data_IF_993993471868
#
_entry.id   IF_993993471868
#
_cell.length_a   1.000
_cell.length_b   1.000
_cell.length_c   1.000
_cell.angle_alpha   90.00
_cell.angle_beta   90.00
_cell.angle_gamma   90.00
#
_symmetry.space_group_name_H-M   'P 1'
#
loop_
_entity.id
_entity.type
_entity.pdbx_description
1 polymer ?
#
# COMPACT_ATOMS: atom_id res chain seq x y z
N UNK A 1 -7.16 19.54 -3.48
CA UNK A 1 -6.20 18.11 -3.78
C UNK A 1 -6.56 16.87 -3.35
N UNK A 2 -6.73 16.13 -4.53
CA UNK A 2 -6.64 14.34 -4.41
C UNK A 2 -6.24 13.90 -3.78
N UNK A 3 -6.56 13.14 -2.23
CA UNK A 3 -5.12 12.43 -1.61
C UNK A 3 -5.37 11.26 -2.60
N UNK A 4 -4.45 10.50 -3.41
CA UNK A 4 -4.51 9.83 -4.30
C UNK A 4 -4.16 7.85 -3.54
N UNK A 5 -4.12 8.40 -1.85
CA UNK A 5 -3.93 7.72 -0.99
C UNK A 5 -4.82 7.72 0.29
N UNK A 6 -4.78 6.70 0.90
CA UNK A 6 -5.40 6.58 2.34
C UNK A 6 -5.52 5.27 2.94
N UNK A 7 -5.26 5.67 4.39
CA UNK A 7 -4.93 4.39 5.40
C UNK A 7 -5.81 3.51 6.03
N UNK A 8 -6.64 2.59 5.77
CA UNK A 8 -7.74 2.13 6.07
C UNK A 8 -7.41 1.95 8.03
N UNK A 9 -8.85 1.87 9.12
CA UNK A 9 -8.54 2.05 10.34
C UNK A 9 -9.01 0.75 10.46
N UNK A 10 -9.45 -0.02 9.46
CA UNK A 10 -10.32 -1.48 9.84
C UNK A 10 -10.23 -2.35 8.54
N UNK A 11 -10.18 -3.88 9.30
CA UNK A 11 -10.04 -4.98 8.60
C UNK A 11 -10.77 -4.80 7.57
N UNK A 12 -10.29 -5.43 6.39
CA UNK A 12 -10.48 -5.27 4.49
C UNK A 12 -12.18 -6.65 4.47
N UNK A 13 -11.77 -7.65 5.36
CA UNK A 13 -12.78 -8.87 5.30
C UNK A 13 -14.08 -8.67 6.29
N UNK A 14 -13.46 -8.56 7.52
CA UNK A 14 -14.54 -8.38 8.68
C UNK A 14 -14.82 -7.36 9.22
N UNK A 15 -14.67 -5.92 8.73
CA UNK A 15 -14.64 -4.26 9.25
C UNK A 15 -13.97 -4.41 11.10
N UNK A 16 -13.52 -5.66 11.54
CA UNK A 16 -12.82 -5.55 13.24
C UNK A 16 -11.74 -4.09 12.80
N UNK A 17 -11.60 -3.75 13.93
CA UNK A 17 -10.33 -2.89 13.98
C UNK A 17 -9.16 -3.23 15.05
N UNK A 18 -8.87 -4.16 15.01
CA UNK A 18 -8.17 -5.11 15.96
C UNK A 18 -7.27 -5.20 15.18
N UNK A 19 -6.09 -4.44 14.73
CA UNK A 19 -5.00 -4.64 13.24
C UNK A 19 -3.48 -4.62 14.43
N UNK A 20 -2.57 -6.31 14.21
CA UNK A 20 -1.44 -5.67 14.84
C UNK A 20 -0.29 -5.70 13.68
N UNK A 21 0.56 -4.58 13.60
CA UNK A 21 1.48 -4.49 12.87
C UNK A 21 2.36 -5.88 13.02
N UNK A 22 2.45 -6.41 12.06
CA UNK A 22 3.55 -7.84 12.07
C UNK A 22 4.71 -7.82 11.42
N UNK A 23 4.80 -6.96 9.98
CA UNK A 23 5.46 -6.59 9.77
C UNK A 23 6.02 -5.32 9.30
N UNK A 24 6.91 -4.54 9.48
CA UNK A 24 7.57 -3.14 8.93
C UNK A 24 8.33 -3.71 7.64
N UNK A 25 7.74 -2.81 6.73
CA UNK A 25 8.67 -3.20 5.44
C UNK A 25 8.64 -1.66 4.88
N UNK A 26 10.31 -1.58 3.89
CA UNK A 26 10.76 -0.18 3.14
C UNK A 26 9.47 0.38 2.06
N UNK A 27 9.09 1.09 2.71
CA UNK A 27 8.40 1.86 1.14
C UNK A 27 9.43 1.96 -0.55
N UNK A 28 7.81 1.54 -1.14
CA UNK A 28 8.55 1.15 -2.56
C UNK A 28 7.70 1.93 -3.19
N UNK A 29 8.44 1.63 -4.61
CA UNK A 29 7.69 1.91 -6.34
C UNK A 29 6.66 1.56 -6.25
N UNK A 30 5.52 1.70 -7.42
CA UNK A 30 4.50 0.86 -7.67
C UNK A 30 5.86 -0.26 -9.01
N UNK A 31 5.37 -1.24 -7.78
CA UNK A 31 6.03 -2.70 -8.98
C UNK A 31 6.26 -2.60 -10.16
N UNK A 32 5.02 -2.78 -11.47
CA UNK A 32 4.79 -2.30 -12.53
C UNK A 32 4.96 -0.93 -13.24
N UNK A 33 5.70 -0.31 -12.04
CA UNK A 33 5.66 1.19 -13.09
C UNK A 33 7.30 1.55 -13.13
N UNK A 34 7.72 0.39 -14.20
CA UNK A 34 9.52 0.35 -14.99
C UNK A 34 9.52 2.00 -15.62
N UNK A 35 11.14 1.83 -15.14
CA UNK A 35 11.32 3.11 -15.96
C UNK A 35 12.51 2.92 -17.32
N UNK A 36 12.46 3.73 -18.02
CA UNK A 36 13.54 3.97 -19.13
C UNK A 36 15.36 4.00 -18.57
N UNK A 37 16.23 3.48 -19.11
CA UNK A 37 17.54 4.27 -18.48
C UNK A 37 17.61 5.43 -18.48
N UNK A 38 17.05 6.31 -19.23
CA UNK A 38 17.13 7.51 -19.35
C UNK A 38 16.73 7.94 -18.00
N UNK A 39 15.67 7.24 -17.55
CA UNK A 39 14.73 7.82 -16.33
C UNK A 39 15.15 7.24 -14.76
N UNK A 40 16.52 6.46 -15.00
CA UNK A 40 16.64 5.86 -13.55
C UNK A 40 17.53 6.58 -12.69
N UNK A 41 17.68 7.69 -12.84
CA UNK A 41 17.68 8.97 -12.13
C UNK A 41 16.86 9.71 -11.56
N UNK A 42 15.61 9.49 -11.80
CA UNK A 42 14.07 10.09 -11.86
C UNK A 42 13.95 9.27 -10.41
N UNK A 43 13.81 9.87 -9.13
CA UNK A 43 13.29 9.79 -7.98
C UNK A 43 11.66 9.12 -8.20
N UNK A 44 11.31 7.86 -7.95
CA UNK A 44 9.57 7.53 -8.35
C UNK A 44 9.18 7.64 -6.62
N UNK A 45 7.58 8.08 -7.00
CA UNK A 45 7.24 7.80 -5.85
C UNK A 45 6.86 6.73 -4.91
N UNK A 46 7.43 6.44 -3.20
CA UNK A 46 6.84 4.74 -2.55
C UNK A 46 5.45 5.25 -1.56
N UNK A 47 5.32 3.79 -2.16
CA UNK A 47 4.50 3.44 -0.65
C UNK A 47 4.68 2.92 0.13
N UNK A 48 3.95 2.98 1.59
CA UNK A 48 4.34 2.05 2.66
C UNK A 48 3.65 0.65 2.62
N UNK A 49 4.20 -0.65 2.63
CA UNK A 49 3.71 -1.73 2.87
C UNK A 49 3.90 -2.62 4.08
N UNK A 50 3.13 -2.02 4.97
CA UNK A 50 3.36 -2.84 6.44
C UNK A 50 1.76 -3.51 6.24
N UNK A 51 2.47 -4.56 6.60
CA UNK A 51 1.77 -5.81 6.87
C UNK A 51 1.10 -5.70 8.35
N UNK A 52 -0.28 -5.75 8.17
CA UNK A 52 -0.83 -5.94 9.44
C UNK A 52 -2.12 -7.10 9.31
N UNK A 53 -1.92 -8.45 10.70
CA UNK A 53 -2.93 -9.42 10.93
C UNK A 53 -4.15 -8.81 11.79
N UNK A 54 -4.97 -8.97 11.18
CA UNK A 54 -6.52 -8.72 12.29
C UNK A 54 -6.49 -9.87 13.26
N UNK A 55 -6.50 -9.53 13.84
CA UNK A 55 -6.94 -10.65 15.60
C UNK A 55 -7.75 -11.42 15.18
N UNK A 56 -9.00 -10.38 15.27
CA UNK A 56 -10.46 -11.25 15.24
C UNK A 56 -10.97 -12.27 13.89
N UNK A 57 -10.11 -12.15 12.85
CA UNK A 57 -10.30 -12.78 11.32
C UNK A 57 -8.98 -13.89 11.01
N UNK A 58 -8.04 -13.79 11.35
CA UNK A 58 -6.83 -14.06 10.95
C UNK A 58 -6.13 -13.39 9.51
N UNK A 59 -6.56 -12.20 9.13
CA UNK A 59 -6.40 -12.09 7.93
C UNK A 59 -5.14 -10.69 8.04
N UNK A 60 -4.02 -11.01 7.21
CA UNK A 60 -2.96 -10.34 6.88
C UNK A 60 -3.36 -9.35 5.83
N UNK A 61 -3.21 -7.93 5.30
CA UNK A 61 -3.19 -7.21 4.76
C UNK A 61 -2.28 -6.11 4.80
N UNK A 62 -2.48 -5.08 3.66
CA UNK A 62 -1.64 -3.63 3.68
C UNK A 62 -3.28 -3.09 4.13
N UNK A 63 -3.03 -2.09 4.93
CA UNK A 63 -4.30 -1.17 5.68
C UNK A 63 -3.77 0.19 4.60
N UNK A 64 -2.65 0.62 4.00
CA UNK A 64 -2.29 1.44 2.85
C UNK A 64 -3.14 0.91 1.71
N UNK A 65 -3.96 2.44 1.05
CA UNK A 65 -4.53 2.13 0.03
C UNK A 65 -4.51 3.27 -1.17
N UNK A 66 -3.81 3.01 -1.99
CA UNK A 66 -3.26 3.30 -2.83
C UNK A 66 -5.03 3.55 -4.12
N UNK A 67 -5.08 5.29 -4.95
CA UNK A 67 -5.81 5.42 -5.76
C UNK A 67 -5.69 4.32 -6.61
N UNK A 68 -6.62 3.39 -7.17
CA UNK A 68 -6.53 2.13 -8.38
C UNK A 68 -6.37 2.96 -10.09
N UNK A 69 -6.73 4.47 -9.83
CA UNK A 69 -6.07 4.89 -10.95
C UNK A 69 -4.39 4.87 -11.06
N UNK A 70 -3.71 5.67 -10.41
CA UNK A 70 -2.76 5.04 -10.14
C UNK A 70 -2.12 3.89 -10.79
N UNK A 71 -2.72 2.59 -10.12
CA UNK A 71 -2.19 1.47 -10.30
C UNK A 71 -2.28 0.73 -11.55
N UNK A 72 -3.29 1.31 -12.05
CA UNK A 72 -4.18 1.03 -13.40
C UNK A 72 -4.38 1.52 -14.86
N UNK A 73 -3.70 2.47 -14.67
CA UNK A 73 -3.72 3.36 -15.67
C UNK A 73 -2.95 3.19 -16.96
N UNK A 74 -3.10 3.03 -17.98
CA UNK A 74 -2.86 2.44 -19.04
C UNK A 74 -1.69 3.17 -20.00
#
# INVERSE_FOLDING_TARGET
MKNFYSKRSTCRLCDESNLELVLHLKPTPIADHYVTIEQQRITQETYPLDLYLCESCGHVQLLDVIDPEILFRE
#
